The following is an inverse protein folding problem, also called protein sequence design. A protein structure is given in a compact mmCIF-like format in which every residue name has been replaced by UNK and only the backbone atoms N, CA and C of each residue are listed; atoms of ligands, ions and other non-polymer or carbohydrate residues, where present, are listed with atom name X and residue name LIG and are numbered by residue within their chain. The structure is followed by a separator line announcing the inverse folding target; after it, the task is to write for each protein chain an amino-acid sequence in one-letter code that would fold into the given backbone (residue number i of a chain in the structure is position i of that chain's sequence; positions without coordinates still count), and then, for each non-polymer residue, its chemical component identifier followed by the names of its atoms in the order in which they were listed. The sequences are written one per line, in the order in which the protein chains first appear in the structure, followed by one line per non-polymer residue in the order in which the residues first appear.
data_IF_233295927901
#
_entry.id   IF_233295927901
#
_cell.length_a   1.000
_cell.length_b   1.000
_cell.length_c   1.000
_cell.angle_alpha   90.00
_cell.angle_beta   90.00
_cell.angle_gamma   90.00
#
_symmetry.space_group_name_H-M   'P 1'
#
loop_
_entity.id
_entity.type
_entity.pdbx_description
1 polymer ?
#
# COMPACT_ATOMS: atom_id res chain seq x y z
N UNK A 1 7.55 16.90 6.38
CA UNK A 1 5.94 16.22 5.99
C UNK A 1 6.49 15.14 5.45
N UNK A 2 5.57 14.00 5.56
CA UNK A 2 5.80 12.80 5.01
C UNK A 2 5.04 12.67 3.69
N UNK A 3 5.46 11.85 3.10
CA UNK A 3 4.89 11.57 1.32
C UNK A 3 3.76 10.31 1.87
N UNK A 4 2.33 10.54 0.75
CA UNK A 4 1.74 9.41 0.97
C UNK A 4 1.73 8.83 -0.59
N UNK A 5 2.05 7.84 -0.81
CA UNK A 5 2.16 7.29 -1.82
C UNK A 5 0.95 5.76 -1.89
N UNK A 6 0.42 5.90 -3.41
CA UNK A 6 -0.81 4.65 -3.29
C UNK A 6 -0.11 4.14 -4.73
N UNK A 7 -0.17 2.74 -4.13
CA UNK A 7 0.15 1.43 -5.67
C UNK A 7 -1.14 0.51 -5.71
N UNK A 8 -1.41 0.67 -6.42
CA UNK A 8 -2.44 -0.34 -6.70
C UNK A 8 -1.65 -1.85 -7.40
N UNK A 9 -1.71 -3.05 -7.10
CA UNK A 9 -1.67 -4.35 -7.07
C UNK A 9 -0.09 -4.77 -6.44
N UNK A 10 0.10 -3.71 -5.26
CA UNK A 10 1.72 -3.35 -4.77
C UNK A 10 2.03 -4.97 -3.93
N UNK A 11 1.15 -5.86 -4.47
CA UNK A 11 1.49 -6.96 -3.29
C UNK A 11 2.36 -8.15 -3.89
N UNK A 12 2.20 -8.16 -5.12
CA UNK A 12 2.90 -9.26 -6.57
C UNK A 12 3.74 -8.35 -7.34
N UNK A 13 4.37 -9.49 -7.41
CA UNK A 13 5.25 -8.97 -9.05
C UNK A 13 5.65 -7.83 -8.95
N UNK A 14 5.61 -7.03 -10.65
CA UNK A 14 6.21 -5.72 -10.43
C UNK A 14 5.95 -4.91 -9.65
N UNK A 15 4.43 -4.63 -9.31
CA UNK A 15 3.81 -3.64 -7.77
C UNK A 15 4.53 -4.13 -6.45
N UNK A 16 4.71 -5.17 -6.02
CA UNK A 16 5.82 -5.82 -5.12
C UNK A 16 7.15 -5.02 -4.94
N UNK A 17 8.06 -5.10 -6.25
CA UNK A 17 9.10 -4.47 -6.51
C UNK A 17 8.98 -3.23 -6.64
N UNK A 18 8.35 -2.53 -6.69
CA UNK A 18 8.33 -0.90 -6.92
C UNK A 18 7.79 -0.44 -5.71
N UNK A 19 6.83 -1.25 -4.67
CA UNK A 19 6.39 -0.84 -2.58
C UNK A 19 8.22 -0.79 -2.07
N UNK A 20 8.85 -1.93 -2.40
CA UNK A 20 10.29 -2.44 -1.74
C UNK A 20 11.17 -1.18 -2.27
N UNK A 21 11.26 -1.05 -3.60
CA UNK A 21 11.72 0.38 -3.98
C UNK A 21 11.50 1.80 -3.11
N UNK A 22 10.50 1.79 -2.94
CA UNK A 22 9.96 3.05 -2.01
C UNK A 22 10.24 2.88 -0.62
N UNK A 23 9.87 1.65 -0.51
CA UNK A 23 9.83 1.97 1.09
C UNK A 23 11.98 1.71 1.64
N UNK A 24 12.56 1.40 0.41
CA UNK A 24 14.20 1.29 0.50
C UNK A 24 14.52 3.02 0.74
N UNK A 25 13.59 3.70 0.14
CA UNK A 25 13.67 5.25 -0.02
C UNK A 25 13.15 6.18 0.56
N UNK A 26 11.99 5.81 1.27
CA UNK A 26 11.41 6.33 2.11
C UNK A 26 11.55 7.04 3.41
N UNK A 27 11.10 8.47 4.17
CA UNK A 27 11.65 8.73 5.42
C UNK A 27 10.87 8.34 6.46
N UNK A 28 11.00 8.53 7.63
CA UNK A 28 10.13 8.18 8.57
C UNK A 28 8.68 8.13 8.98
N UNK A 29 8.46 9.59 8.21
CA UNK A 29 6.62 10.46 8.03
C UNK A 29 6.17 9.69 6.79
N UNK A 30 7.02 9.14 5.86
CA UNK A 30 6.17 8.85 5.02
C UNK A 30 5.30 7.33 5.23
N UNK A 31 4.25 7.51 4.33
CA UNK A 31 2.55 6.20 4.40
C UNK A 31 2.88 5.93 2.54
N UNK A 32 2.79 4.47 2.74
CA UNK A 32 2.90 4.11 1.30
C UNK A 32 1.23 3.27 1.84
N UNK A 33 0.34 3.28 0.63
CA UNK A 33 -0.70 2.29 0.69
C UNK A 33 -0.93 1.35 -0.67
N UNK A 34 -0.71 0.11 -0.23
CA UNK A 34 -0.96 -0.99 -1.43
C UNK A 34 -2.13 -1.81 -1.95
N UNK A 35 -2.53 -1.96 -2.77
CA UNK A 35 -3.98 -3.03 -2.53
C UNK A 35 -3.47 -4.43 -3.47
N UNK A 36 -4.27 -5.15 -2.92
CA UNK A 36 -4.45 -6.52 -3.47
C UNK A 36 -5.98 -6.64 -3.96
N UNK A 37 -6.11 -7.63 -4.88
CA UNK A 37 -7.36 -7.53 -5.66
C UNK A 37 -7.78 -9.29 -4.58
N UNK A 38 -6.94 -10.51 -5.26
CA UNK A 38 -7.42 -11.60 -4.41
C UNK A 38 -6.86 -12.46 -4.09
N UNK A 39 -5.59 -12.28 -3.80
CA UNK A 39 -4.45 -13.14 -3.59
C UNK A 39 -4.03 -12.49 -1.76
N UNK A 40 -4.91 -13.14 -0.64
CA UNK A 40 -4.83 -12.17 0.18
C UNK A 40 -3.42 -13.16 0.94
N UNK A 41 -3.19 -14.33 0.44
CA UNK A 41 -2.02 -15.30 1.27
C UNK A 41 -0.72 -14.29 0.35
N UNK A 42 -0.27 -14.31 -0.87
CA UNK A 42 0.51 -12.96 -1.26
C UNK A 42 0.48 -11.83 -0.34
N UNK A 43 -0.44 -11.34 -0.55
CA UNK A 43 -0.18 -10.10 0.35
C UNK A 43 0.14 -10.26 2.33
N UNK A 44 -0.12 -11.18 2.44
CA UNK A 44 0.31 -11.78 3.87
C UNK A 44 2.24 -12.08 3.95
N UNK A 45 2.33 -12.65 2.68
CA UNK A 45 3.61 -12.94 3.13
C UNK A 45 5.02 -12.15 2.64
N UNK A 46 4.03 -10.82 1.42
CA UNK A 46 4.85 -9.63 1.93
C UNK A 46 4.94 -8.98 3.03
N UNK A 47 3.82 -8.65 3.52
CA UNK A 47 3.52 -7.66 5.06
C UNK A 47 4.79 -8.70 5.89
N UNK A 48 4.85 -9.85 5.80
CA UNK A 48 5.68 -11.25 7.09
C UNK A 48 7.21 -10.89 7.11
N UNK A 49 7.41 -10.68 5.21
CA UNK A 49 8.83 -10.46 5.11
C UNK A 49 9.68 -8.94 4.76
N UNK A 50 8.34 -8.01 5.68
CA UNK A 50 9.05 -6.15 5.66
C UNK A 50 9.73 -6.19 7.31
N UNK A 51 10.43 -5.70 7.45
CA UNK A 51 11.01 -4.88 8.97
C UNK A 51 9.78 -4.37 9.67
N UNK A 52 10.12 -4.73 10.89
CA UNK A 52 9.30 -3.44 12.02
C UNK A 52 8.82 -1.96 11.09
N UNK A 53 10.37 -1.48 11.13
CA UNK A 53 9.93 0.01 10.63
C UNK A 53 9.35 0.20 9.55
N UNK A 54 9.41 -0.89 8.26
CA UNK A 54 8.70 -0.57 6.80
C UNK A 54 7.73 -0.93 6.90
N UNK A 55 7.00 -1.64 8.20
CA UNK A 55 5.63 -2.43 8.42
C UNK A 55 4.99 -1.12 8.95
N UNK A 56 5.20 -0.32 9.70
CA UNK A 56 4.88 0.75 9.85
C UNK A 56 4.67 1.97 9.10
N UNK A 57 4.70 1.95 7.60
CA UNK A 57 4.76 2.69 6.94
C UNK A 57 4.21 2.39 5.77
N UNK A 58 4.00 1.04 5.51
CA UNK A 58 2.84 0.37 4.85
C UNK A 58 1.34 0.10 4.79
N UNK A 59 0.70 0.51 4.53
CA UNK A 59 -0.68 -0.29 4.50
C UNK A 59 -1.52 -0.99 3.86
N UNK A 60 -1.72 -2.67 3.87
CA UNK A 60 -2.36 -3.09 2.94
C UNK A 60 -3.32 -3.13 2.80
N UNK A 61 -4.09 -2.89 1.69
CA UNK A 61 -5.76 -2.63 1.81
C UNK A 61 -6.33 -4.32 0.56
N UNK A 62 -7.29 -4.71 0.64
CA UNK A 62 -8.06 -5.14 -0.65
C UNK A 62 -8.66 -4.04 -0.84
N UNK A 63 -8.94 -3.83 -2.14
CA UNK A 63 -9.11 -3.40 -3.34
C UNK A 63 -8.96 -3.86 -4.57
N UNK A 64 -10.31 -4.60 -5.36
CA UNK A 64 -10.37 -5.09 -6.63
C UNK A 64 -10.64 -3.51 -7.42
N UNK A 65 -9.51 -2.95 -8.20
CA UNK A 65 -9.89 -2.01 -8.86
C UNK A 65 -10.69 -1.96 -10.44
N UNK A 66 -10.71 -3.25 -10.32
CA UNK A 66 -12.04 -3.20 -11.47
C UNK A 66 -13.51 -3.45 -11.12
N UNK A 67 -13.78 -3.01 -9.80
CA UNK A 67 -14.97 -2.47 -8.77
C UNK A 67 -14.48 -0.93 -8.79
N UNK A 68 -15.91 -0.57 -9.17
CA UNK A 68 -15.74 0.78 -8.48
C UNK A 68 -16.30 1.43 -7.63
N UNK A 69 -16.88 0.27 -6.50
CA UNK A 69 -17.22 0.59 -5.05
C UNK A 69 -15.99 -0.12 -4.64
N UNK A 70 -15.62 -0.65 -4.74
CA UNK A 70 -14.14 -1.17 -3.92
C UNK A 70 -12.98 0.12 -4.58
N UNK A 71 -12.58 0.80 -5.43
CA UNK A 71 -11.78 1.39 -5.98
C UNK A 71 -12.53 2.86 -4.37
N UNK A 72 -13.73 2.86 -4.63
CA UNK A 72 -14.26 4.38 -4.19
C UNK A 72 -13.94 4.14 -2.14
N UNK A 73 -14.25 3.26 -2.14
CA UNK A 73 -13.84 2.87 -0.67
C UNK A 73 -12.31 2.67 -0.60
N UNK A 74 -11.73 2.38 -1.52
CA UNK A 74 -10.21 2.51 -1.25
C UNK A 74 -9.83 3.95 -1.31
N UNK A 75 -10.38 4.51 -1.85
CA UNK A 75 -10.17 6.43 -1.95
C UNK A 75 -10.54 7.15 -0.59
N UNK A 76 -11.31 6.68 -0.06
CA UNK A 76 -12.41 7.18 0.97
C UNK A 76 -11.20 6.94 2.32
N UNK A 77 -10.65 5.75 2.67
CA UNK A 77 -9.89 5.19 3.53
C UNK A 77 -8.80 5.87 3.17
N UNK A 78 -7.99 6.28 2.35
CA UNK A 78 -7.03 6.65 1.77
C UNK A 78 -7.25 7.98 2.92
N UNK A 79 -7.97 8.51 2.36
CA UNK A 79 -8.26 10.10 2.35
C UNK A 79 -8.69 10.13 4.31
N UNK A 80 -8.81 9.10 4.59
CA UNK A 80 -9.47 9.34 6.43
C UNK A 80 -8.07 9.14 7.04
N UNK A 81 -7.38 8.52 6.51
CA UNK A 81 -5.90 7.81 7.15
C UNK A 81 -4.93 8.78 7.09
N UNK A 82 -4.67 9.50 5.90
CA UNK A 82 -4.12 10.43 5.74
C UNK A 82 -3.80 11.32 5.24
N UNK A 83 -5.40 12.39 4.67
CA UNK A 83 -5.56 13.61 4.42
C UNK A 83 -5.01 13.54 3.16
N UNK A 84 -3.80 13.24 2.35
CA UNK A 84 -3.81 13.62 1.27
C UNK A 84 -2.98 12.66 0.80
N UNK A 85 -2.99 13.12 -0.62
CA UNK A 85 -2.08 11.65 -1.55
C UNK A 85 -1.44 13.28 -2.43
N UNK A 86 0.36 11.98 -2.45
CA UNK A 86 1.42 12.82 -3.26
C UNK A 86 1.59 12.21 -4.39
#
# INVERSE_FOLDING_TARGET
MGKVTVITGGTSGIGRGIVEKILANSEKDDLIFATYGHNAHKANEFWDSLKPEDQEKLIILKADMSSYDEMMSFVAEVKKTAGHVD
#
